data_IF_900267650384
#
_entry.id   IF_900267650384
#
_cell.length_a   1.000
_cell.length_b   1.000
_cell.length_c   1.000
_cell.angle_alpha   90.00
_cell.angle_beta   90.00
_cell.angle_gamma   90.00
#
_symmetry.space_group_name_H-M   'P 1'
#
loop_
_entity.id
_entity.type
_entity.pdbx_description
1 polymer ?
#
# COMPACT_ATOMS: atom_id res chain seq x y z
N UNK A 1 -43.58 53.14 -19.78
CA UNK A 1 -41.77 53.62 -19.32
C UNK A 1 -41.24 52.67 -18.30
N UNK A 2 -42.44 52.77 -16.70
CA UNK A 2 -42.16 52.03 -15.54
C UNK A 2 -41.96 50.56 -15.21
N UNK A 3 -42.37 49.91 -16.41
CA UNK A 3 -42.59 48.55 -16.96
C UNK A 3 -41.37 48.09 -17.62
N UNK A 4 -40.85 48.69 -18.31
CA UNK A 4 -39.19 48.45 -18.85
C UNK A 4 -38.04 48.22 -17.76
N UNK A 5 -38.49 49.16 -17.27
CA UNK A 5 -36.96 49.47 -16.03
C UNK A 5 -36.88 48.19 -15.13
N UNK A 6 -38.25 47.72 -14.96
CA UNK A 6 -38.40 46.51 -13.89
C UNK A 6 -37.92 44.92 -14.86
N UNK A 7 -38.22 44.92 -16.08
CA UNK A 7 -37.71 44.49 -16.68
C UNK A 7 -36.23 44.21 -17.55
N UNK A 8 -35.59 45.17 -17.05
CA UNK A 8 -34.35 45.65 -17.12
C UNK A 8 -33.54 45.17 -16.04
N UNK A 9 -33.94 45.56 -14.55
CA UNK A 9 -33.63 44.90 -13.59
C UNK A 9 -33.64 43.53 -13.26
N UNK A 10 -34.70 42.72 -13.23
CA UNK A 10 -35.17 41.32 -13.56
C UNK A 10 -34.05 40.65 -14.45
N UNK A 11 -34.03 40.87 -15.75
CA UNK A 11 -32.76 41.13 -16.35
C UNK A 11 -31.19 40.98 -16.33
N UNK A 12 -31.10 41.65 -15.51
CA UNK A 12 -29.52 41.84 -14.49
C UNK A 12 -29.34 40.71 -13.49
N UNK A 13 -30.14 40.97 -12.83
CA UNK A 13 -30.12 39.79 -11.62
C UNK A 13 -30.58 38.49 -12.40
N UNK A 14 -31.11 38.00 -12.82
CA UNK A 14 -30.87 36.72 -13.51
C UNK A 14 -29.40 36.07 -14.34
N UNK A 15 -29.12 37.32 -14.79
CA UNK A 15 -27.64 37.07 -15.53
C UNK A 15 -26.60 37.16 -14.39
N UNK A 16 -26.52 37.81 -13.57
CA UNK A 16 -25.84 37.54 -12.06
C UNK A 16 -25.95 36.55 -11.67
N UNK A 17 -27.23 35.89 -11.16
CA UNK A 17 -27.18 34.58 -10.80
C UNK A 17 -26.65 33.68 -11.62
N UNK A 18 -26.56 33.51 -12.86
CA UNK A 18 -26.37 32.38 -14.13
C UNK A 18 -24.28 32.26 -13.83
N UNK A 19 -24.27 33.76 -13.65
CA UNK A 19 -22.59 33.75 -13.71
C UNK A 19 -21.94 33.35 -12.17
N UNK A 20 -22.59 33.74 -11.09
CA UNK A 20 -22.21 33.12 -9.90
C UNK A 20 -22.34 31.19 -9.11
N UNK A 21 -23.17 30.82 -10.16
CA UNK A 21 -23.49 29.68 -9.77
C UNK A 21 -22.92 28.47 -10.48
N UNK A 22 -21.40 28.84 -11.17
CA UNK A 22 -20.83 27.80 -12.00
C UNK A 22 -19.75 27.31 -10.85
N UNK A 23 -19.96 27.27 -9.76
CA UNK A 23 -19.10 26.17 -8.61
C UNK A 23 -18.99 24.90 -9.21
N UNK A 24 -17.54 24.46 -9.54
CA UNK A 24 -17.58 23.41 -9.92
C UNK A 24 -17.77 21.92 -8.84
N UNK A 25 -18.90 21.37 -8.94
CA UNK A 25 -19.42 20.45 -8.36
C UNK A 25 -17.92 19.16 -8.58
N UNK A 26 -17.16 19.51 -7.34
CA UNK A 26 -16.47 18.35 -6.83
C UNK A 26 -17.14 16.91 -6.63
N UNK A 27 -17.58 16.34 -7.56
CA UNK A 27 -17.64 14.91 -7.85
C UNK A 27 -16.75 13.71 -6.98
N UNK A 28 -16.53 14.25 -5.76
CA UNK A 28 -15.69 13.03 -5.15
C UNK A 28 -14.59 12.16 -5.37
N UNK A 29 -14.16 12.36 -6.64
CA UNK A 29 -12.75 12.17 -6.97
C UNK A 29 -11.72 13.23 -7.05
N UNK A 30 -10.69 13.04 -6.24
CA UNK A 30 -9.86 13.93 -6.20
C UNK A 30 -9.04 13.79 -7.53
N UNK A 31 -9.49 14.93 -8.55
CA UNK A 31 -8.46 15.03 -9.48
C UNK A 31 -6.72 15.61 -9.23
N UNK A 32 -6.10 14.64 -9.77
CA UNK A 32 -5.13 15.24 -9.51
C UNK A 32 -4.35 16.50 -10.18
N UNK A 33 -3.76 17.44 -9.62
CA UNK A 33 -2.84 18.72 -10.84
C UNK A 33 -2.16 18.42 -10.59
N UNK A 34 -1.02 17.35 -10.71
CA UNK A 34 -0.10 17.08 -11.00
C UNK A 34 0.28 15.26 -11.40
N UNK A 35 1.63 15.20 -12.03
CA UNK A 35 2.11 14.09 -12.23
C UNK A 35 1.86 13.34 -11.53
N UNK A 36 3.38 13.69 -10.43
CA UNK A 36 3.53 12.85 -9.50
C UNK A 36 2.22 12.48 -8.41
N UNK A 37 0.96 13.68 -8.17
CA UNK A 37 0.24 13.36 -7.43
C UNK A 37 -0.63 12.09 -8.46
N UNK A 38 -0.78 12.14 -9.58
CA UNK A 38 -1.60 11.19 -10.36
C UNK A 38 -0.97 9.89 -9.62
N UNK A 39 0.23 9.96 -10.25
CA UNK A 39 1.11 8.43 -9.90
C UNK A 39 0.78 7.93 -8.58
N UNK A 40 1.04 8.75 -7.31
CA UNK A 40 0.65 8.59 -5.38
C UNK A 40 -0.92 8.15 -5.12
N UNK A 41 -1.27 8.79 -6.03
CA UNK A 41 -3.03 8.24 -6.61
C UNK A 41 -3.27 6.76 -7.30
N UNK A 42 -2.80 6.54 -8.04
CA UNK A 42 -2.67 4.90 -8.52
C UNK A 42 -1.96 4.12 -7.71
N UNK A 43 -0.97 4.66 -7.29
CA UNK A 43 0.33 3.31 -5.90
C UNK A 43 -0.91 3.62 -5.13
N UNK A 44 -2.11 4.59 -4.18
CA UNK A 44 -3.05 4.08 -3.15
C UNK A 44 -4.23 3.37 -3.78
N UNK A 45 -4.50 3.30 -4.75
CA UNK A 45 -6.05 2.91 -5.22
C UNK A 45 -5.21 1.13 -5.47
N UNK A 46 -4.23 1.17 -5.69
CA UNK A 46 -4.09 -0.28 -6.15
C UNK A 46 -3.31 -1.13 -5.30
N UNK A 47 -3.92 -1.42 -3.80
CA UNK A 47 -3.22 -2.06 -2.62
C UNK A 47 -3.00 -3.39 -3.27
N UNK A 48 -3.59 -3.88 -4.09
CA UNK A 48 -3.06 -5.36 -4.44
C UNK A 48 -1.92 -5.15 -4.59
N UNK A 49 -1.00 -4.48 -5.41
CA UNK A 49 0.27 -4.42 -6.06
C UNK A 49 1.00 -3.71 -5.21
N UNK A 50 0.68 -2.91 -4.15
CA UNK A 50 1.36 -2.46 -3.21
C UNK A 50 1.46 -2.47 -1.36
N UNK A 51 0.64 -3.20 -1.45
CA UNK A 51 0.27 -3.78 0.14
C UNK A 51 1.12 -5.20 0.21
N UNK A 52 1.94 -4.85 0.93
CA UNK A 52 2.97 -6.41 1.06
C UNK A 52 3.03 -6.61 2.74
N UNK A 53 1.98 -6.20 3.23
CA UNK A 53 1.82 -6.63 4.90
C UNK A 53 0.30 -7.37 5.05
N UNK A 54 -0.13 -8.15 3.94
CA UNK A 54 -0.90 -9.52 4.21
C UNK A 54 -0.43 -10.53 4.94
N UNK A 55 0.57 -10.54 4.54
CA UNK A 55 1.49 -11.84 5.19
C UNK A 55 1.75 -11.81 6.85
N UNK A 56 1.53 -10.66 7.27
CA UNK A 56 1.61 -10.38 8.89
C UNK A 56 0.89 -10.73 9.52
N UNK A 57 1.02 -11.54 10.75
CA UNK A 57 -0.34 -11.79 11.74
C UNK A 57 -0.72 -13.05 11.11
N UNK A 58 -0.72 -13.57 9.83
CA UNK A 58 -0.98 -15.09 9.47
C UNK A 58 0.03 -16.08 10.07
N UNK A 59 -0.54 -16.96 10.57
CA UNK A 59 0.44 -17.74 11.46
C UNK A 59 0.78 -18.83 10.75
N UNK A 60 1.99 -19.38 10.50
CA UNK A 60 2.98 -20.16 10.03
C UNK A 60 2.81 -21.43 10.55
N UNK A 61 2.06 -22.68 10.80
CA UNK A 61 2.22 -24.03 10.81
C UNK A 61 2.76 -24.79 10.55
N UNK A 62 3.46 -24.48 9.31
CA UNK A 62 4.21 -25.43 8.03
C UNK A 62 5.40 -25.87 8.17
N UNK A 63 6.21 -25.48 9.51
CA UNK A 63 7.77 -26.17 9.84
C UNK A 63 7.63 -26.70 11.28
N UNK A 64 7.16 -27.60 11.78
CA UNK A 64 7.09 -28.38 12.47
C UNK A 64 8.39 -29.90 12.59
N UNK A 65 9.42 -29.31 11.85
CA UNK A 65 10.26 -30.74 11.85
C UNK A 65 11.65 -30.87 13.02
N UNK A 66 11.50 -31.93 13.46
CA UNK A 66 12.67 -32.03 14.61
C UNK A 66 13.80 -31.80 14.06
N UNK A 67 14.50 -30.63 13.87
CA UNK A 67 16.03 -30.62 13.58
C UNK A 67 16.53 -30.97 14.85
N UNK A 68 17.53 -31.62 14.73
CA UNK A 68 18.25 -32.39 15.92
C UNK A 68 19.24 -30.51 16.72
N UNK A 69 19.09 -30.04 16.24
CA UNK A 69 19.87 -28.18 16.16
C UNK A 69 19.06 -27.06 16.50
N UNK A 70 17.75 -27.41 16.25
CA UNK A 70 16.62 -26.41 17.09
C UNK A 70 16.71 -26.06 18.80
N UNK A 71 17.29 -25.35 19.27
CA UNK A 71 16.32 -24.63 20.93
C UNK A 71 16.13 -24.94 21.05
N UNK A 72 14.54 -24.65 20.32
CA UNK A 72 13.16 -24.23 20.52
C UNK A 72 12.20 -25.13 19.71
N UNK A 73 11.38 -25.73 20.01
CA UNK A 73 10.58 -26.34 19.24
C UNK A 73 8.93 -26.08 19.51
N UNK A 74 9.11 -24.87 18.12
CA UNK A 74 8.49 -24.01 17.81
C UNK A 74 6.82 -24.84 16.99
N UNK A 75 5.98 -24.68 17.72
CA UNK A 75 4.17 -26.00 17.03
C UNK A 75 3.65 -24.31 16.24
N UNK A 76 3.50 -23.00 16.67
CA UNK A 76 3.22 -22.15 15.41
C UNK A 76 3.94 -20.89 15.83
N UNK A 77 4.09 -20.03 14.58
CA UNK A 77 5.17 -18.68 14.85
C UNK A 77 4.22 -17.59 14.06
N UNK A 78 3.67 -16.02 14.40
CA UNK A 78 3.39 -14.83 13.58
C UNK A 78 4.25 -14.05 14.00
N UNK A 79 4.43 -13.12 12.84
CA UNK A 79 4.73 -11.96 12.81
C UNK A 79 3.44 -10.57 13.15
N UNK A 80 3.63 -9.99 14.01
CA UNK A 80 2.67 -8.76 14.07
C UNK A 80 3.47 -7.27 14.01
N UNK A 81 2.72 -6.47 13.02
CA UNK A 81 3.64 -5.68 12.42
C UNK A 81 2.72 -4.16 13.72
N UNK A 82 3.37 -2.98 13.68
CA UNK A 82 3.08 -1.71 14.47
C UNK A 82 1.52 -1.24 13.08
N UNK A 83 0.99 -0.82 13.88
CA UNK A 83 -0.12 -0.16 12.95
C UNK A 83 0.77 0.96 12.14
N UNK A 84 -0.03 1.13 10.75
CA UNK A 84 0.30 2.28 10.24
C UNK A 84 1.76 2.05 9.87
N UNK A 85 2.50 1.40 9.29
CA UNK A 85 4.21 1.62 8.85
C UNK A 85 4.13 2.66 8.14
N UNK A 86 6.07 3.17 8.35
CA UNK A 86 6.47 4.30 7.52
C UNK A 86 6.51 3.92 6.24
N UNK A 87 5.63 3.99 4.78
CA UNK A 87 5.52 4.08 3.51
C UNK A 87 6.22 5.44 3.37
N UNK A 88 7.39 4.97 2.57
CA UNK A 88 8.03 5.86 1.69
C UNK A 88 7.91 5.44 -0.16
N UNK A 89 7.34 7.11 -0.93
CA UNK A 89 7.25 6.35 -2.54
C UNK A 89 8.16 7.58 -3.02
N UNK A 90 9.01 7.23 -3.78
CA UNK A 90 9.66 8.02 -4.54
C UNK A 90 9.40 7.50 -5.82
N UNK A 91 9.21 9.07 -6.62
CA UNK A 91 8.80 9.18 -8.43
C UNK A 91 9.65 10.01 -8.92
N UNK A 92 10.20 9.24 -9.82
CA UNK A 92 11.19 9.92 -11.08
C UNK A 92 10.47 10.17 -12.45
N UNK A 93 10.36 11.16 -12.78
CA UNK A 93 9.80 11.40 -14.35
C UNK A 93 10.44 11.61 -15.32
N UNK A 94 10.39 10.83 -16.39
CA UNK A 94 11.29 10.91 -17.45
C UNK A 94 10.53 11.04 -19.01
N UNK A 95 9.82 12.13 -19.64
CA UNK A 95 8.87 12.47 -20.02
C UNK A 95 7.41 11.81 -20.09
N UNK A 96 7.32 10.70 -21.11
CA UNK A 96 5.41 10.02 -20.36
C UNK A 96 6.35 8.68 -20.02
N UNK A 97 7.43 8.56 -18.97
CA UNK A 97 7.54 7.31 -17.76
C UNK A 97 7.73 7.88 -16.98
N UNK A 98 6.99 7.21 -15.76
CA UNK A 98 7.42 7.79 -14.60
C UNK A 98 8.00 5.84 -13.45
N UNK A 99 9.04 5.99 -13.27
CA UNK A 99 9.87 5.24 -12.46
C UNK A 99 9.49 5.39 -10.93
N UNK A 100 8.75 4.22 -10.07
CA UNK A 100 8.54 4.34 -8.75
C UNK A 100 9.04 3.29 -8.26
N UNK A 101 9.76 3.66 -6.68
CA UNK A 101 10.24 3.07 -5.79
C UNK A 101 9.38 3.26 -4.64
N UNK A 102 8.81 2.03 -4.12
CA UNK A 102 8.04 1.87 -3.11
C UNK A 102 9.17 1.19 -2.12
N UNK A 103 9.53 1.66 -0.84
CA UNK A 103 9.48 1.61 0.31
C UNK A 103 9.47 1.93 1.34
N UNK A 104 9.11 0.45 2.70
CA UNK A 104 8.63 0.61 3.89
C UNK A 104 9.28 0.25 5.10
N UNK A 105 9.21 0.23 6.11
CA UNK A 105 9.81 0.05 7.24
C UNK A 105 8.86 -1.15 8.16
N UNK A 106 9.13 -1.62 8.26
CA UNK A 106 8.03 -2.61 9.34
C UNK A 106 8.28 -3.08 10.62
N UNK A 107 8.68 -2.46 11.66
CA UNK A 107 8.48 -2.61 12.80
C UNK A 107 7.68 -3.72 13.94
N UNK A 108 7.60 -4.33 14.29
CA UNK A 108 6.90 -5.35 14.71
C UNK A 108 7.26 -6.86 15.89
N UNK A 109 6.58 -7.15 16.47
CA UNK A 109 7.01 -8.30 17.39
C UNK A 109 6.66 -9.52 16.31
N UNK A 110 7.98 -10.74 16.70
CA UNK A 110 8.06 -12.23 16.25
C UNK A 110 7.13 -12.89 17.69
N UNK A 111 5.76 -13.08 17.57
CA UNK A 111 5.16 -14.20 18.38
C UNK A 111 5.72 -15.54 17.84
N UNK A 112 5.96 -16.44 18.92
CA UNK A 112 7.08 -17.84 18.88
C UNK A 112 6.39 -18.91 20.06
N UNK A 113 5.25 -19.54 19.92
CA UNK A 113 4.84 -20.37 20.70
C UNK A 113 5.55 -21.90 20.87
N UNK A 114 5.77 -22.56 21.73
CA UNK A 114 6.79 -23.68 21.91
C UNK A 114 6.57 -24.18 23.31
N UNK A 115 6.72 -25.62 23.25
CA UNK A 115 6.60 -27.05 24.17
C UNK A 115 7.77 -27.31 24.63
N UNK A 116 7.86 -27.72 25.49
CA UNK A 116 9.08 -28.77 26.00
C UNK A 116 8.17 -29.91 26.01
N UNK A 117 6.84 -30.30 25.87
CA UNK A 117 6.15 -31.82 25.35
C UNK A 117 6.55 -31.91 23.89
N UNK A 118 6.78 -33.41 24.32
CA UNK A 118 6.63 -33.95 22.45
C UNK A 118 5.44 -34.64 22.00
N UNK A 119 4.38 -34.78 22.92
CA UNK A 119 3.40 -35.06 22.41
C UNK A 119 2.48 -33.67 22.17
N UNK A 120 1.37 -33.91 21.18
CA UNK A 120 0.38 -32.68 20.64
C UNK A 120 -1.12 -33.53 20.96
N UNK A 121 -1.82 -32.55 21.60
CA UNK A 121 -1.94 -31.18 22.01
C UNK A 121 -0.60 -31.16 22.74
N UNK A 122 0.25 -30.05 23.54
CA UNK A 122 1.49 -30.06 24.65
C UNK A 122 0.23 -29.42 25.88
N UNK A 123 0.85 -29.81 26.86
CA UNK A 123 0.19 -29.74 28.01
C UNK A 123 0.54 -28.27 28.63
N UNK A 124 1.76 -27.79 28.38
CA UNK A 124 1.93 -26.39 28.20
C UNK A 124 2.56 -25.54 26.95
N UNK A 125 2.15 -24.02 26.98
CA UNK A 125 2.70 -23.82 25.80
C UNK A 125 3.35 -22.27 26.37
N UNK A 126 4.82 -22.20 26.11
CA UNK A 126 6.06 -21.59 26.08
C UNK A 126 5.60 -20.39 24.91
N UNK A 127 5.34 -19.27 25.72
CA UNK A 127 5.42 -18.02 24.59
C UNK A 127 7.05 -17.20 24.77
N UNK A 128 7.39 -16.97 23.68
CA UNK A 128 8.23 -16.01 23.33
C UNK A 128 8.35 -14.82 22.45
N UNK A 129 8.12 -13.48 22.63
CA UNK A 129 8.42 -12.73 22.07
C UNK A 129 9.57 -11.57 21.73
N UNK A 130 10.28 -11.41 20.39
CA UNK A 130 11.40 -10.84 19.81
C UNK A 130 10.70 -9.56 19.13
N UNK A 131 11.13 -8.08 19.23
CA UNK A 131 11.23 -7.36 18.32
C UNK A 131 11.92 -7.61 16.73
N UNK A 132 11.35 -7.43 15.64
CA UNK A 132 12.13 -7.74 14.37
C UNK A 132 11.68 -6.11 13.64
N UNK A 133 12.46 -5.79 12.75
CA UNK A 133 12.33 -5.12 11.68
C UNK A 133 12.38 -5.22 10.28
N UNK A 134 11.60 -5.59 9.44
CA UNK A 134 11.49 -6.11 8.16
C UNK A 134 11.86 -4.29 6.93
N UNK A 135 12.66 -4.74 6.21
CA UNK A 135 12.56 -3.44 4.83
C UNK A 135 12.01 -3.94 3.83
N UNK A 136 11.01 -3.64 3.61
CA UNK A 136 10.13 -3.59 1.98
C UNK A 136 10.53 -2.93 0.75
N UNK A 137 10.89 -3.41 -0.23
CA UNK A 137 11.11 -2.81 -1.67
C UNK A 137 9.74 -3.43 -2.60
N UNK A 138 9.52 -2.53 -3.31
CA UNK A 138 9.25 -2.64 -4.68
C UNK A 138 9.21 -1.33 -5.85
N UNK A 139 9.39 -1.86 -6.92
CA UNK A 139 9.25 -1.37 -8.17
C UNK A 139 8.34 -1.31 -8.86
N UNK A 140 7.70 -0.10 -9.56
CA UNK A 140 6.98 0.25 -10.47
C UNK A 140 6.83 0.58 -11.60
N UNK A 141 6.56 0.88 -12.89
CA UNK A 141 6.88 1.49 -14.08
C UNK A 141 5.49 1.81 -14.68
N UNK A 142 5.16 3.53 -14.52
CA UNK A 142 4.08 3.72 -15.27
C UNK A 142 4.28 4.32 -16.59
N UNK A 143 3.30 4.30 -17.68
CA UNK A 143 3.37 5.05 -18.41
C UNK A 143 2.17 6.06 -18.50
N UNK A 144 2.35 7.29 -19.23
CA UNK A 144 1.29 8.28 -20.21
C UNK A 144 0.67 7.36 -21.56
N UNK A 145 -0.40 7.16 -21.96
CA UNK A 145 -0.67 6.22 -22.76
C UNK A 145 -2.18 6.90 -23.95
N UNK A 146 -2.71 8.07 -22.43
CA UNK A 146 -4.02 8.86 -23.11
C UNK A 146 -3.18 10.48 -23.21
N UNK A 147 -3.35 11.07 -24.02
CA UNK A 147 -3.13 12.41 -23.64
C UNK A 147 -3.89 13.06 -22.18
N UNK A 148 -3.49 14.11 -21.26
CA UNK A 148 -3.74 14.47 -20.44
C UNK A 148 -4.98 15.32 -19.95
N UNK A 149 -5.61 15.93 -21.79
CA UNK A 149 -7.31 15.83 -21.88
C UNK A 149 -8.24 15.35 -22.44
N UNK A 150 -7.56 14.08 -22.63
CA UNK A 150 -8.75 13.05 -22.69
C UNK A 150 -9.22 12.08 -21.94
N UNK A 151 -8.35 12.27 -20.60
CA UNK A 151 -8.65 11.16 -19.34
C UNK A 151 -8.43 11.83 -18.03
N UNK A 152 -9.36 12.81 -17.66
CA UNK A 152 -8.97 13.14 -16.21
C UNK A 152 -9.39 12.06 -15.18
N UNK A 153 -10.69 11.23 -15.51
CA UNK A 153 -11.06 10.70 -14.87
C UNK A 153 -10.00 9.22 -14.22
N UNK A 154 -9.03 8.99 -15.41
CA UNK A 154 -8.10 8.29 -15.20
C UNK A 154 -6.99 8.59 -14.98
N UNK A 155 -6.71 9.70 -13.78
CA UNK A 155 -5.30 10.06 -13.48
C UNK A 155 -4.00 10.71 -14.52
N UNK A 156 -4.58 11.41 -15.31
CA UNK A 156 -4.13 12.42 -16.12
C UNK A 156 -3.06 11.20 -17.53
N UNK A 157 -3.38 10.19 -17.63
CA UNK A 157 -3.28 9.50 -18.93
C UNK A 157 -2.56 8.50 -17.95
N UNK A 158 -1.83 8.56 -17.58
CA UNK A 158 -0.53 7.38 -16.86
C UNK A 158 -1.08 6.14 -16.66
N UNK A 159 -0.99 4.98 -16.49
CA UNK A 159 -1.07 3.47 -16.29
C UNK A 159 0.14 2.71 -16.16
N UNK A 160 -0.32 2.15 -14.86
CA UNK A 160 0.76 0.77 -14.62
C UNK A 160 1.26 0.10 -15.42
N UNK A 161 2.59 -0.22 -15.98
CA UNK A 161 3.31 -1.05 -16.83
C UNK A 161 4.08 -2.35 -16.64
N UNK A 162 4.69 -2.26 -15.61
CA UNK A 162 5.55 -2.99 -14.49
C UNK A 162 5.53 -3.07 -13.59
N UNK A 163 5.40 -3.89 -12.85
CA UNK A 163 5.76 -3.94 -11.16
C UNK A 163 6.59 -5.12 -10.94
N UNK A 164 8.05 -4.82 -9.92
CA UNK A 164 8.30 -6.26 -9.62
C UNK A 164 7.72 -7.62 -8.58
N UNK A 165 8.56 -8.19 -8.51
CA UNK A 165 8.44 -8.93 -6.94
C UNK A 165 8.02 -7.24 -5.72
N UNK A 166 8.01 -7.78 -4.34
CA UNK A 166 8.44 -7.73 -3.52
C UNK A 166 9.56 -8.19 -2.66
N UNK A 167 10.47 -7.37 -2.48
CA UNK A 167 11.53 -7.89 -2.11
C UNK A 167 11.61 -7.50 -0.08
N UNK A 168 11.44 -8.68 1.14
CA UNK A 168 11.42 -7.67 2.44
C UNK A 168 12.90 -8.44 3.13
N UNK A 169 13.39 -7.66 4.00
CA UNK A 169 14.46 -8.25 4.17
C UNK A 169 14.43 -7.98 5.51
N UNK A 170 14.42 -8.82 6.85
CA UNK A 170 14.66 -8.65 8.35
C UNK A 170 16.05 -8.22 8.41
N UNK A 171 15.74 -7.15 9.59
CA UNK A 171 17.40 -7.11 10.10
C UNK A 171 17.86 -8.01 10.44
N UNK A 172 19.75 -7.56 10.12
CA UNK A 172 20.48 -8.73 10.77
C UNK A 172 20.40 -8.78 12.12
N UNK A 173 20.13 -10.84 11.83
CA UNK A 173 20.19 -10.91 13.22
C UNK A 173 21.62 -11.45 13.93
N UNK A 174 21.80 -11.37 15.09
CA UNK A 174 23.12 -12.05 15.39
C UNK A 174 23.28 -13.71 15.22
N UNK A 175 21.55 -14.11 14.89
CA UNK A 175 21.77 -15.46 15.14
C UNK A 175 21.05 -15.75 13.34
N UNK A 176 21.78 -16.77 12.51
CA UNK A 176 21.84 -17.03 11.10
C UNK A 176 19.82 -17.50 10.96
N UNK A 177 18.80 -16.81 10.17
CA UNK A 177 17.85 -17.47 10.04
C UNK A 177 18.04 -18.03 8.60
N UNK A 178 17.93 -19.43 8.33
CA UNK A 178 18.41 -20.14 7.34
C UNK A 178 17.69 -20.26 6.41
N UNK A 179 16.25 -19.91 6.66
CA UNK A 179 15.14 -20.06 5.43
C UNK A 179 14.00 -19.33 5.62
N UNK A 180 13.09 -19.07 4.48
CA UNK A 180 12.46 -17.98 4.44
C UNK A 180 11.83 -19.01 2.78
N UNK A 181 10.65 -19.69 2.92
CA UNK A 181 10.17 -20.32 1.84
C UNK A 181 8.75 -19.99 1.12
N UNK A 182 8.76 -19.05 0.21
CA UNK A 182 7.90 -18.41 -0.41
C UNK A 182 7.21 -19.37 -1.44
N UNK A 183 5.98 -19.90 -1.50
CA UNK A 183 5.56 -20.73 -2.48
C UNK A 183 4.20 -19.96 -3.38
N UNK A 184 4.48 -19.60 -4.09
CA UNK A 184 4.07 -19.08 -4.86
C UNK A 184 2.84 -19.91 -5.89
N UNK A 185 1.20 -20.28 -5.85
CA UNK A 185 0.90 -21.18 -6.99
C UNK A 185 0.12 -20.08 -7.59
N UNK A 186 0.64 -20.67 -9.31
CA UNK A 186 -0.11 -19.73 -10.10
C UNK A 186 -1.43 -19.88 -10.34
#
# INVERSE_FOLDING_TARGET
>A
MKNFNKLIVLFIVVLGLTLWGCGKESTGIDEPETDKEAIDLLVKENPSYFNTEKHYGEEDTTGGSLCAFTPVKTYFWYREIEPEPPIHIDIDIVGDSAFVAWSGKFDGTLHLFSSTDTVFPPDTIIHYTKDFTDYGERYAIFKRLFPMDEDPQHRRGWRLVMVSGAEIISDPNTVQIDSVRLNSVS
#
